data_IF_138671377018
#
_entry.id   IF_138671377018
#
_cell.length_a   1.000
_cell.length_b   1.000
_cell.length_c   1.000
_cell.angle_alpha   90.00
_cell.angle_beta   90.00
_cell.angle_gamma   90.00
#
_symmetry.space_group_name_H-M   'P 1'
#
loop_
_entity.id
_entity.type
_entity.pdbx_description
1 polymer ?
#
# COMPACT_ATOMS: atom_id res chain seq x y z
N UNK A 1 -49.16 24.21 -9.16
CA UNK A 1 -48.30 24.78 -8.33
C UNK A 1 -46.79 24.57 -8.60
N UNK A 2 -46.08 25.38 -9.20
CA UNK A 2 -44.67 24.91 -9.96
C UNK A 2 -43.59 25.51 -8.55
N UNK A 3 -42.78 24.34 -7.58
CA UNK A 3 -42.11 24.82 -6.55
C UNK A 3 -40.90 25.01 -7.29
N UNK A 4 -40.61 26.43 -7.50
CA UNK A 4 -38.41 27.08 -7.63
C UNK A 4 -37.72 26.29 -6.30
N UNK A 5 -37.26 25.29 -7.07
CA UNK A 5 -35.61 25.20 -5.90
C UNK A 5 -35.19 26.02 -5.85
N UNK A 6 -34.09 26.69 -4.60
CA UNK A 6 -33.61 27.78 -4.54
C UNK A 6 -31.54 27.08 -5.18
N UNK A 7 -31.26 28.30 -5.76
CA UNK A 7 -29.87 28.04 -6.36
C UNK A 7 -29.21 27.80 -5.03
N UNK A 8 -28.29 26.67 -5.50
CA UNK A 8 -27.23 26.52 -4.28
C UNK A 8 -26.03 27.37 -4.84
N UNK A 9 -25.67 27.97 -3.42
CA UNK A 9 -24.33 29.44 -3.35
C UNK A 9 -23.27 28.63 -3.55
N UNK A 10 -22.72 28.05 -4.06
CA UNK A 10 -20.81 27.42 -4.09
C UNK A 10 -20.09 28.53 -3.32
N UNK A 11 -19.94 28.38 -1.83
CA UNK A 11 -18.89 29.11 -1.71
C UNK A 11 -17.57 28.84 -1.84
N UNK A 12 -16.76 29.37 -2.86
CA UNK A 12 -15.17 29.03 -2.92
C UNK A 12 -14.65 29.10 -2.06
N UNK A 13 -13.87 28.65 -1.13
CA UNK A 13 -12.69 28.38 -0.28
C UNK A 13 -11.92 29.15 -0.44
N UNK A 14 -11.30 30.38 -0.78
CA UNK A 14 -10.52 31.64 -0.32
C UNK A 14 -8.79 30.87 0.50
N UNK A 15 -8.24 30.05 -0.74
CA UNK A 15 -6.85 29.97 0.09
C UNK A 15 -6.02 31.14 0.30
N UNK A 16 -6.22 32.04 1.14
CA UNK A 16 -5.21 33.41 1.41
C UNK A 16 -3.79 32.74 0.95
N UNK A 17 -3.20 32.87 -0.35
CA UNK A 17 -1.77 32.88 -0.47
C UNK A 17 -0.96 33.01 0.86
N UNK A 18 0.27 32.95 1.59
CA UNK A 18 0.78 32.91 2.40
C UNK A 18 1.86 33.51 1.74
N UNK A 19 2.03 34.93 1.46
CA UNK A 19 2.95 35.59 0.74
C UNK A 19 4.51 35.07 1.73
N UNK A 20 4.96 34.24 1.38
CA UNK A 20 6.99 33.73 1.85
C UNK A 20 7.91 34.67 1.64
N UNK A 21 7.50 35.76 2.65
CA UNK A 21 8.63 36.30 3.04
C UNK A 21 9.84 35.69 3.31
N UNK A 22 10.84 35.27 2.60
CA UNK A 22 11.94 34.71 2.32
C UNK A 22 12.79 35.70 3.23
N UNK A 23 12.48 34.94 4.53
CA UNK A 23 13.77 35.44 6.00
C UNK A 23 14.84 34.26 5.48
N UNK A 24 15.83 35.22 5.00
CA UNK A 24 17.45 34.94 4.67
C UNK A 24 17.85 35.09 6.26
N UNK A 25 17.74 34.10 6.29
CA UNK A 25 18.46 33.69 7.80
C UNK A 25 20.06 33.75 7.55
N UNK A 26 20.45 34.85 8.44
CA UNK A 26 21.61 35.36 8.63
C UNK A 26 22.70 34.36 8.13
N UNK A 27 23.74 34.41 7.30
CA UNK A 27 24.56 33.44 6.41
C UNK A 27 25.62 33.22 7.82
N UNK A 28 25.28 32.05 8.52
CA UNK A 28 26.36 31.43 9.67
C UNK A 28 27.64 31.45 9.02
N UNK A 29 28.65 32.77 9.26
CA UNK A 29 30.14 32.87 8.95
C UNK A 29 31.01 31.84 10.08
N UNK A 30 31.40 30.64 9.55
CA UNK A 30 32.09 29.83 10.07
C UNK A 30 33.73 30.81 10.26
N UNK A 31 33.66 30.92 11.62
CA UNK A 31 35.49 31.23 12.03
C UNK A 31 36.38 29.99 11.47
N UNK A 32 36.79 30.49 10.38
CA UNK A 32 38.31 29.38 10.19
C UNK A 32 39.41 29.50 11.36
N UNK A 33 39.80 27.44 11.73
CA UNK A 33 40.38 27.39 12.66
C UNK A 33 41.84 28.47 12.64
N UNK A 34 42.35 29.15 13.68
CA UNK A 34 43.57 29.82 13.48
C UNK A 34 44.53 28.99 13.07
N UNK A 35 45.33 29.40 11.98
CA UNK A 35 46.45 28.11 11.64
C UNK A 35 47.67 27.73 12.51
N UNK A 36 47.65 27.94 13.99
CA UNK A 36 48.58 27.48 14.67
C UNK A 36 47.90 26.44 15.78
N UNK A 37 46.94 25.60 15.43
CA UNK A 37 46.24 24.68 16.53
C UNK A 37 47.50 23.16 16.00
N UNK A 38 47.81 22.69 16.61
CA UNK A 38 48.25 21.22 16.48
C UNK A 38 46.99 20.20 15.89
N UNK A 39 47.14 19.74 15.29
CA UNK A 39 46.21 18.52 14.46
C UNK A 39 45.44 18.10 15.61
N UNK A 40 44.29 18.44 15.76
CA UNK A 40 43.16 17.91 16.89
C UNK A 40 42.91 16.27 16.10
N UNK A 41 43.81 15.64 16.61
CA UNK A 41 43.93 14.23 16.55
C UNK A 41 41.91 13.91 16.70
N UNK A 42 41.14 13.86 17.28
CA UNK A 42 39.69 13.26 17.33
C UNK A 42 39.44 14.09 16.52
N UNK A 43 39.22 15.02 15.60
CA UNK A 43 38.79 15.45 14.38
C UNK A 43 39.62 14.38 13.21
N UNK A 44 40.57 14.73 13.41
CA UNK A 44 40.94 13.55 12.08
C UNK A 44 40.19 12.30 12.34
N UNK A 45 40.38 11.51 13.02
CA UNK A 45 40.03 10.28 13.84
C UNK A 45 38.23 10.00 13.51
N UNK A 46 37.39 10.87 13.55
CA UNK A 46 36.38 11.15 13.14
C UNK A 46 36.04 11.08 11.95
N UNK A 47 36.94 11.94 11.26
CA UNK A 47 37.12 12.09 9.94
C UNK A 47 37.65 11.00 8.99
N UNK A 48 37.84 10.18 9.56
CA UNK A 48 38.13 8.72 9.33
C UNK A 48 36.84 7.72 8.71
N UNK A 49 36.85 7.54 7.40
CA UNK A 49 35.35 6.90 6.72
C UNK A 49 34.72 5.82 7.57
N UNK A 50 35.72 4.69 8.14
CA UNK A 50 34.70 3.60 8.96
C UNK A 50 34.16 4.61 10.48
N UNK A 51 34.70 5.14 10.95
CA UNK A 51 34.50 6.00 12.49
C UNK A 51 33.17 6.97 12.24
N UNK A 52 32.96 7.52 10.75
CA UNK A 52 31.94 8.76 10.15
C UNK A 52 30.73 7.61 10.01
N UNK A 53 30.95 6.49 9.35
CA UNK A 53 30.12 5.90 8.74
C UNK A 53 29.84 4.83 10.16
N UNK A 54 29.96 4.99 11.66
CA UNK A 54 29.84 3.94 12.14
C UNK A 54 28.88 4.93 13.58
N UNK A 55 29.32 6.45 13.03
CA UNK A 55 28.36 7.06 13.88
C UNK A 55 27.27 7.17 13.22
N UNK A 56 27.02 7.58 12.00
CA UNK A 56 25.94 7.72 10.88
C UNK A 56 25.45 7.01 11.17
N UNK A 57 25.63 5.59 11.29
CA UNK A 57 24.70 4.18 10.94
C UNK A 57 24.07 4.44 12.10
N UNK A 58 24.13 5.36 13.76
CA UNK A 58 23.08 5.24 14.40
C UNK A 58 22.33 6.52 14.65
N UNK A 59 22.26 7.42 13.90
CA UNK A 59 22.00 8.80 13.06
C UNK A 59 20.39 8.43 12.77
N UNK A 60 19.36 9.32 13.09
CA UNK A 60 18.27 9.48 12.09
C UNK A 60 18.38 10.42 10.47
N UNK A 61 17.68 10.67 9.58
CA UNK A 61 18.01 11.44 8.43
C UNK A 61 18.46 13.00 8.89
N UNK A 62 17.65 13.15 10.07
CA UNK A 62 17.17 14.61 10.39
C UNK A 62 18.27 15.23 11.57
N UNK A 63 19.19 14.47 11.96
CA UNK A 63 20.42 14.42 13.03
C UNK A 63 21.51 14.89 11.82
N UNK A 64 21.80 14.52 10.42
CA UNK A 64 22.70 14.80 9.67
C UNK A 64 23.16 16.16 9.77
N UNK A 65 21.91 16.73 9.79
CA UNK A 65 22.04 18.18 9.42
C UNK A 65 22.81 19.10 11.26
N UNK A 66 22.54 18.71 12.14
CA UNK A 66 23.01 18.65 13.26
C UNK A 66 24.17 18.56 13.35
N UNK A 67 24.94 17.50 13.17
CA UNK A 67 25.98 16.59 12.63
C UNK A 67 27.02 17.44 12.37
N UNK A 68 26.98 18.04 11.16
CA UNK A 68 26.85 18.65 9.91
C UNK A 68 27.42 20.10 10.12
N UNK A 69 26.71 20.56 11.27
CA UNK A 69 26.88 22.43 12.11
C UNK A 69 27.94 22.30 12.96
N UNK A 70 28.42 21.01 13.36
CA UNK A 70 29.25 20.56 14.88
C UNK A 70 30.66 21.36 14.62
N UNK A 71 31.25 20.99 13.01
CA UNK A 71 32.39 22.14 12.59
C UNK A 71 32.40 21.48 11.28
N UNK A 72 33.46 22.64 10.98
CA UNK A 72 33.43 22.17 9.13
C UNK A 72 34.15 21.17 8.78
N UNK A 73 35.19 20.12 9.70
CA UNK A 73 35.38 18.97 9.13
C UNK A 73 34.79 17.68 9.14
N UNK A 74 33.70 17.47 9.34
CA UNK A 74 32.18 16.88 9.86
C UNK A 74 31.54 16.98 8.38
N UNK A 75 31.31 18.90 8.46
CA UNK A 75 30.54 18.86 7.02
C UNK A 75 31.56 18.75 5.95
N UNK A 76 32.37 18.81 5.73
CA UNK A 76 33.59 17.96 4.76
C UNK A 76 33.82 16.66 3.88
N UNK A 77 33.93 15.97 5.55
CA UNK A 77 33.84 14.62 5.75
C UNK A 77 32.40 13.92 5.04
N UNK A 78 31.13 14.38 5.34
CA UNK A 78 29.96 14.12 5.30
C UNK A 78 29.49 13.95 4.11
N UNK A 79 30.29 15.50 3.20
CA UNK A 79 30.67 15.74 1.55
C UNK A 79 29.46 15.54 1.25
N UNK A 80 28.22 16.20 1.71
CA UNK A 80 27.06 16.40 0.80
C UNK A 80 27.10 17.15 -0.63
N UNK A 81 27.87 17.39 -0.76
CA UNK A 81 28.25 17.57 -2.46
C UNK A 81 28.63 16.70 -3.43
N UNK A 82 29.21 15.68 -2.99
CA UNK A 82 29.41 14.08 -3.82
C UNK A 82 27.98 13.39 -3.54
N UNK A 83 27.40 12.90 -4.53
CA UNK A 83 25.99 12.14 -4.80
C UNK A 83 26.59 10.82 -4.27
N UNK A 84 27.76 10.40 -4.58
CA UNK A 84 28.03 8.76 -4.08
C UNK A 84 28.01 8.68 -2.57
N UNK A 85 29.11 9.63 -1.99
CA UNK A 85 29.08 9.99 -0.01
C UNK A 85 27.80 10.07 -0.25
N UNK A 86 27.32 10.68 -0.42
CA UNK A 86 26.05 10.83 0.51
C UNK A 86 24.61 9.81 0.33
N UNK A 87 24.76 9.28 -0.92
CA UNK A 87 24.00 7.86 -1.24
C UNK A 87 24.52 6.44 -0.41
N UNK A 88 25.98 6.76 -0.04
CA UNK A 88 26.44 5.76 0.91
C UNK A 88 26.58 5.78 2.17
N UNK A 89 26.02 7.40 2.42
CA UNK A 89 25.76 7.57 3.71
C UNK A 89 24.27 7.35 4.34
N UNK A 90 23.32 7.80 3.39
CA UNK A 90 22.00 7.52 3.58
C UNK A 90 21.58 5.85 3.25
N UNK A 91 22.29 4.96 2.95
CA UNK A 91 22.07 3.54 2.88
C UNK A 91 22.60 2.82 4.29
N UNK A 92 22.95 4.13 5.08
CA UNK A 92 23.71 3.45 6.81
C UNK A 92 23.08 4.12 7.78
N UNK A 93 22.45 5.48 7.55
CA UNK A 93 21.38 6.03 8.72
C UNK A 93 20.26 4.83 8.74
N UNK A 94 19.80 5.50 10.23
CA UNK A 94 18.63 4.83 10.53
C UNK A 94 17.38 5.02 9.97
N UNK A 95 16.04 4.71 10.03
CA UNK A 95 14.78 4.94 9.41
C UNK A 95 14.50 5.99 10.29
N UNK A 96 13.97 7.24 9.36
CA UNK A 96 13.19 8.46 9.81
C UNK A 96 11.88 8.05 11.01
N UNK A 97 11.39 6.52 10.78
CA UNK A 97 9.99 6.74 11.36
C UNK A 97 9.10 7.52 10.79
N UNK A 98 9.08 7.90 9.68
CA UNK A 98 8.33 8.71 8.86
C UNK A 98 6.69 8.43 8.66
N UNK A 99 7.36 6.59 8.22
CA UNK A 99 6.11 6.13 7.41
C UNK A 99 5.14 5.58 9.00
N UNK A 100 5.72 5.09 9.57
CA UNK A 100 5.01 4.74 11.39
C UNK A 100 4.75 5.90 11.46
N UNK A 101 4.83 7.36 11.36
CA UNK A 101 4.44 8.25 12.23
C UNK A 101 2.77 8.67 11.25
N UNK A 102 3.21 8.56 10.06
CA UNK A 102 2.16 9.00 8.97
C UNK A 102 0.80 8.12 9.15
N UNK A 103 1.36 7.41 9.20
CA UNK A 103 -0.29 6.03 9.35
C UNK A 103 -0.50 6.52 10.76
N UNK A 104 -0.44 6.16 11.91
CA UNK A 104 -0.75 7.06 12.96
C UNK A 104 -1.05 8.14 13.38
N UNK A 105 -0.54 8.89 12.48
CA UNK A 105 -1.56 10.54 12.57
C UNK A 105 -2.95 10.20 11.65
N UNK A 106 -2.48 9.48 9.93
CA UNK A 106 -3.77 9.67 9.11
C UNK A 106 -5.04 8.91 10.24
N UNK A 107 -4.67 7.76 10.63
CA UNK A 107 -5.70 6.78 10.83
C UNK A 107 -6.66 7.06 12.48
N UNK A 108 -7.86 7.12 12.28
CA UNK A 108 -8.23 7.67 13.49
C UNK A 108 -8.37 6.73 14.18
N UNK A 109 -8.36 7.20 15.56
CA UNK A 109 -8.61 6.19 17.00
C UNK A 109 -9.50 5.59 16.86
N UNK A 110 -9.85 3.85 16.51
CA UNK A 110 -10.98 3.16 16.58
C UNK A 110 -11.90 3.61 18.02
N UNK A 111 -12.99 3.73 17.78
CA UNK A 111 -14.09 3.40 18.63
C UNK A 111 -14.54 2.65 19.66
N UNK A 112 -13.75 1.40 18.96
CA UNK A 112 -14.24 0.15 20.45
C UNK A 112 -12.91 -0.81 20.97
N UNK A 113 -12.20 0.56 21.27
CA UNK A 113 -10.92 -0.11 22.08
C UNK A 113 -10.72 -0.92 22.71
N UNK A 114 -11.21 -2.18 21.74
CA UNK A 114 -9.97 -3.58 22.00
C UNK A 114 -9.16 -3.87 20.54
N UNK A 115 -9.56 -3.19 19.51
CA UNK A 115 -7.95 -2.94 18.50
C UNK A 115 -6.72 -2.38 18.56
N UNK A 116 -5.57 -2.71 19.33
CA UNK A 116 -4.35 -2.03 19.48
C UNK A 116 -3.54 -1.78 18.21
N UNK A 117 -3.01 -0.62 18.58
CA UNK A 117 -1.71 -0.28 17.33
C UNK A 117 -0.45 -1.37 17.77
N UNK A 118 -0.46 -1.72 16.56
CA UNK A 118 1.15 -2.62 16.84
C UNK A 118 2.30 -2.16 15.60
N UNK A 119 3.62 -2.07 15.74
CA UNK A 119 4.35 -1.43 14.82
C UNK A 119 4.86 -0.35 15.29
N UNK A 120 6.18 -1.17 15.27
CA UNK A 120 7.81 -0.28 15.85
C UNK A 120 8.46 0.52 14.63
N UNK A 121 9.26 1.50 14.63
CA UNK A 121 10.09 2.09 13.71
C UNK A 121 11.73 1.05 13.82
N UNK A 122 11.85 0.79 12.74
CA UNK A 122 13.12 -0.02 13.17
C UNK A 122 14.80 1.25 13.15
N UNK A 123 14.12 2.01 13.05
CA UNK A 123 14.94 3.28 13.66
C UNK A 123 15.17 3.87 15.52
N UNK A 124 13.81 2.82 15.93
CA UNK A 124 13.58 3.12 17.06
C UNK A 124 14.28 2.00 17.90
N UNK A 125 13.69 1.09 17.16
CA UNK A 125 14.31 -0.78 18.38
C UNK A 125 15.55 -1.18 17.37
N UNK A 126 16.90 -1.00 17.52
CA UNK A 126 17.69 -1.58 17.18
C UNK A 126 17.97 -3.18 17.49
N UNK A 127 16.83 -3.62 18.25
CA UNK A 127 17.02 -4.97 19.17
C UNK A 127 15.93 -6.06 18.01
N UNK A 128 15.10 -5.51 17.66
CA UNK A 128 14.08 -6.05 16.24
C UNK A 128 15.00 -6.28 15.28
N UNK A 129 14.89 -7.86 14.62
CA UNK A 129 15.12 -7.60 13.03
C UNK A 129 13.68 -7.37 12.45
N UNK A 130 13.90 -6.40 11.82
CA UNK A 130 13.21 -5.57 11.01
C UNK A 130 14.17 -5.41 9.74
N UNK A 131 13.86 -6.13 8.86
CA UNK A 131 14.21 -5.74 7.76
C UNK A 131 14.13 -4.07 7.02
N UNK A 132 15.30 -3.84 7.06
CA UNK A 132 15.71 -2.48 5.76
C UNK A 132 16.24 -2.45 4.88
N UNK A 133 16.05 -1.63 3.73
CA UNK A 133 16.72 -1.21 2.52
C UNK A 133 16.56 0.17 2.12
N UNK A 134 17.80 0.72 1.36
CA UNK A 134 17.78 1.65 1.17
C UNK A 134 16.33 2.18 -0.23
N UNK A 135 15.86 3.47 0.21
CA UNK A 135 14.37 3.74 -0.87
C UNK A 135 15.43 3.51 -2.48
N UNK A 136 14.42 3.07 -3.36
CA UNK A 136 14.97 2.76 -4.49
C UNK A 136 14.70 4.50 -5.36
N UNK A 137 13.98 5.36 -4.92
CA UNK A 137 14.25 6.57 -5.58
C UNK A 137 15.35 7.96 -4.48
N UNK A 138 15.06 7.62 -3.48
CA UNK A 138 15.89 8.38 -2.39
C UNK A 138 17.36 8.38 -1.93
N UNK A 139 17.36 6.63 -1.92
CA UNK A 139 18.44 5.72 -1.42
C UNK A 139 18.52 6.11 0.21
N UNK A 140 17.63 7.17 0.92
CA UNK A 140 17.48 6.31 2.67
C UNK A 140 17.01 5.33 2.79
N UNK A 141 17.87 4.76 3.36
CA UNK A 141 17.52 3.54 4.93
C UNK A 141 15.80 3.80 5.22
N UNK A 142 15.59 2.93 5.08
CA UNK A 142 13.53 2.69 5.24
C UNK A 142 13.76 0.75 5.67
N UNK A 143 12.86 1.11 6.98
CA UNK A 143 12.58 0.00 7.22
C UNK A 143 11.07 -0.38 6.73
N UNK A 144 10.70 -1.89 6.81
CA UNK A 144 9.55 -2.47 6.57
C UNK A 144 8.30 -1.80 6.86
N UNK A 145 8.37 -1.34 8.48
CA UNK A 145 7.49 -0.50 9.09
C UNK A 145 7.31 0.90 8.22
N UNK A 146 8.08 1.44 7.23
CA UNK A 146 8.55 2.92 7.19
C UNK A 146 8.16 3.32 5.43
N UNK A 147 8.32 1.58 4.87
CA UNK A 147 8.39 1.94 3.40
C UNK A 147 6.94 1.84 3.06
N UNK A 148 6.59 1.73 1.83
CA UNK A 148 5.14 1.92 1.25
C UNK A 148 5.09 0.37 0.71
N UNK A 149 3.76 0.17 1.43
CA UNK A 149 2.84 -1.11 1.65
C UNK A 149 1.72 -1.06 0.30
N UNK A 150 1.11 -1.70 -0.01
CA UNK A 150 -0.50 -1.82 -0.52
C UNK A 150 -1.48 -2.57 0.78
N UNK A 151 -0.94 -3.31 1.94
CA UNK A 151 -1.88 -3.15 3.25
C UNK A 151 -0.77 -3.19 4.13
N UNK A 152 -1.42 -2.00 4.69
CA UNK A 152 -0.65 -2.28 6.52
C UNK A 152 -1.38 -2.93 7.31
N UNK A 153 -1.04 -4.11 8.06
CA UNK A 153 -1.51 -4.46 9.18
C UNK A 153 -1.06 -3.66 10.19
N UNK A 154 -1.93 -3.07 11.31
CA UNK A 154 -1.58 -1.87 11.75
C UNK A 154 -2.15 -2.21 13.10
N UNK A 155 -3.14 -2.99 13.12
CA UNK A 155 -4.09 -3.06 13.91
C UNK A 155 -4.05 -4.61 14.56
N UNK A 156 -4.52 -5.06 15.92
CA UNK A 156 -4.47 -6.50 16.24
C UNK A 156 -5.43 -6.33 17.84
N UNK A 157 -6.41 -6.90 17.29
CA UNK A 157 -7.21 -7.38 18.74
C UNK A 157 -6.64 -8.70 19.88
N UNK A 158 -6.57 -7.98 21.17
CA UNK A 158 -6.03 -8.86 22.33
C UNK A 158 -7.73 -9.93 22.97
N UNK A 159 -7.82 -11.08 22.07
CA UNK A 159 -8.83 -11.58 22.03
C UNK A 159 -8.57 -12.44 23.77
N UNK A 160 -7.65 -12.35 24.74
CA UNK A 160 -7.73 -13.31 25.34
C UNK A 160 -7.44 -14.18 24.89
N UNK A 161 -7.22 -15.74 26.24
CA UNK A 161 -6.89 -17.08 26.17
C UNK A 161 -8.17 -17.20 25.45
N UNK A 162 -7.81 -18.67 24.23
CA UNK A 162 -9.08 -19.46 23.60
C UNK A 162 -10.00 -18.71 22.68
N UNK A 163 -9.36 -17.47 22.29
CA UNK A 163 -10.04 -16.82 20.97
C UNK A 163 -9.47 -16.62 19.97
N UNK A 164 -10.08 -16.28 18.96
CA UNK A 164 -9.27 -16.38 17.55
C UNK A 164 -9.38 -14.28 18.02
N UNK A 165 -7.89 -14.29 17.58
CA UNK A 165 -7.37 -13.00 17.29
C UNK A 165 -7.85 -12.28 16.24
N UNK A 166 -8.44 -10.43 16.19
CA UNK A 166 -8.50 -10.31 15.18
C UNK A 166 -7.68 -8.91 14.59
N UNK A 167 -7.41 -9.09 13.15
CA UNK A 167 -6.38 -8.25 12.91
C UNK A 167 -7.20 -7.14 11.64
N UNK A 168 -6.89 -6.21 11.97
CA UNK A 168 -7.15 -5.41 11.16
C UNK A 168 -6.02 -4.19 10.37
N UNK A 169 -6.52 -3.35 9.58
CA UNK A 169 -5.35 -2.84 8.63
C UNK A 169 -5.89 -1.70 7.77
N UNK A 170 -5.14 -1.08 6.95
CA UNK A 170 -5.38 -0.14 5.83
C UNK A 170 -4.62 -0.60 4.61
N UNK A 171 -5.44 0.06 3.59
CA UNK A 171 -5.36 0.24 2.13
C UNK A 171 -4.59 1.55 1.71
N UNK A 172 -3.15 1.22 1.68
CA UNK A 172 -2.34 2.31 1.14
C UNK A 172 -2.33 3.37 2.73
N UNK A 173 -2.90 4.60 2.07
CA UNK A 173 -2.93 5.88 3.10
C UNK A 173 -4.36 6.20 3.37
N UNK A 174 -5.43 5.39 3.00
CA UNK A 174 -6.64 5.31 3.22
C UNK A 174 -6.65 5.56 4.87
N UNK A 175 -7.70 6.54 5.13
CA UNK A 175 -8.08 6.22 6.54
C UNK A 175 -9.33 5.27 7.20
N UNK A 176 -10.25 4.63 6.03
CA UNK A 176 -10.93 3.34 6.08
C UNK A 176 -9.91 2.08 6.75
N UNK A 177 -10.34 0.92 8.02
CA UNK A 177 -9.70 0.28 8.33
C UNK A 177 -10.01 -1.01 7.83
N UNK A 178 -9.85 -2.13 7.08
CA UNK A 178 -10.04 -3.32 6.85
C UNK A 178 -9.93 -4.34 7.41
N UNK A 179 -10.72 -5.62 7.70
CA UNK A 179 -10.24 -6.22 8.18
C UNK A 179 -9.03 -7.40 7.18
N UNK A 180 -8.54 -7.91 8.10
CA UNK A 180 -7.51 -8.71 7.64
C UNK A 180 -7.43 -10.22 8.48
N UNK A 181 -7.43 -11.30 7.42
CA UNK A 181 -7.21 -12.37 7.89
C UNK A 181 -5.87 -12.83 7.21
N UNK A 182 -5.27 -14.05 8.11
CA UNK A 182 -5.00 -15.47 7.84
C UNK A 182 -4.77 -15.69 6.51
N UNK A 183 -3.75 -16.31 5.35
CA UNK A 183 -3.91 -16.93 4.57
C UNK A 183 -4.57 -18.85 4.33
N UNK A 184 -5.48 -19.19 3.83
CA UNK A 184 -6.55 -19.66 3.93
C UNK A 184 -6.01 -21.26 3.84
N UNK A 185 -4.45 -21.68 2.92
CA UNK A 185 -4.37 -23.10 3.58
C UNK A 185 -3.03 -22.93 4.53
N UNK A 186 -2.96 -22.42 5.80
CA UNK A 186 -2.21 -21.67 6.84
C UNK A 186 -2.38 -22.73 7.95
N UNK A 187 -1.21 -24.01 7.45
CA UNK A 187 -1.46 -24.96 8.52
C UNK A 187 -0.79 -24.01 10.12
N UNK A 188 -1.97 -23.80 10.87
CA UNK A 188 -1.86 -23.43 11.89
C UNK A 188 -0.54 -23.31 12.95
N UNK A 189 -0.06 -24.13 13.37
CA UNK A 189 1.12 -25.03 13.71
C UNK A 189 2.33 -24.36 13.14
N UNK A 190 2.50 -24.54 11.78
CA UNK A 190 3.53 -23.67 11.50
C UNK A 190 3.43 -22.33 10.97
N UNK A 191 2.24 -21.64 11.08
CA UNK A 191 2.09 -20.22 10.96
C UNK A 191 2.10 -19.50 12.02
N UNK A 192 3.65 -19.45 12.69
CA UNK A 192 4.14 -18.63 13.83
C UNK A 192 3.53 -17.34 13.50
N UNK A 193 4.09 -16.78 12.73
CA UNK A 193 3.91 -15.27 12.72
C UNK A 193 2.34 -14.37 12.43
N UNK A 194 1.27 -15.35 12.12
CA UNK A 194 -0.03 -14.39 12.39
C UNK A 194 -0.56 -15.02 13.81
N UNK A 195 -0.21 -15.90 14.63
CA UNK A 195 -0.57 -16.37 15.76
C UNK A 195 0.61 -16.09 16.88
N UNK A 196 1.45 -15.11 16.76
CA UNK A 196 2.70 -14.95 17.99
C UNK A 196 2.00 -14.40 18.91
N UNK A 197 2.37 -14.39 20.15
CA UNK A 197 2.38 -13.67 20.89
C UNK A 197 2.52 -12.27 20.91
N UNK A 198 2.42 -11.56 21.54
CA UNK A 198 2.25 -10.08 20.87
C UNK A 198 3.27 -9.00 21.28
N UNK A 199 4.56 -10.03 22.02
CA UNK A 199 5.82 -9.47 22.24
C UNK A 199 6.37 -10.23 21.38
N UNK A 200 6.37 -10.88 20.95
CA UNK A 200 7.33 -11.80 19.29
C UNK A 200 6.28 -11.28 18.10
N UNK A 201 5.03 -10.69 17.92
CA UNK A 201 4.62 -10.53 16.99
C UNK A 201 5.24 -9.59 15.81
N UNK A 202 5.06 -10.00 14.47
CA UNK A 202 5.90 -8.87 13.81
C UNK A 202 4.72 -8.84 12.63
N UNK A 203 4.12 -7.88 12.19
CA UNK A 203 3.27 -7.36 11.26
C UNK A 203 3.43 -8.17 9.97
N UNK A 204 2.68 -8.26 9.18
CA UNK A 204 2.32 -9.58 8.46
C UNK A 204 1.71 -8.24 7.33
N UNK A 205 2.80 -6.87 6.72
CA UNK A 205 2.17 -6.48 5.69
C UNK A 205 1.80 -6.82 4.12
N UNK A 206 0.87 -6.84 3.54
CA UNK A 206 0.77 -7.26 2.06
C UNK A 206 0.47 -9.12 2.01
N UNK A 207 0.28 -9.54 2.97
CA UNK A 207 0.27 -11.19 3.23
C UNK A 207 -1.01 -11.30 3.97
N UNK A 208 -2.00 -12.03 3.57
CA UNK A 208 -3.07 -12.30 3.68
C UNK A 208 -4.50 -12.56 2.95
N UNK A 209 -5.64 -12.47 3.77
CA UNK A 209 -6.35 -11.69 2.73
C UNK A 209 -7.50 -10.71 3.31
N UNK A 210 -8.11 -10.23 2.60
CA UNK A 210 -8.52 -8.55 3.05
C UNK A 210 -9.91 -8.80 3.04
N UNK A 211 -10.61 -8.39 3.80
CA UNK A 211 -12.24 -8.36 3.82
C UNK A 211 -12.87 -6.92 3.68
N UNK A 212 -14.19 -6.82 4.18
CA UNK A 212 -14.45 -5.43 3.78
C UNK A 212 -13.94 -4.61 4.81
N UNK A 213 -14.70 -3.32 4.92
CA UNK A 213 -14.23 -1.81 6.08
C UNK A 213 -14.62 -2.47 7.31
N UNK A 214 -14.06 -2.33 8.45
CA UNK A 214 -14.68 -2.56 9.69
C UNK A 214 -15.69 -2.19 10.06
N UNK A 215 -16.00 -1.17 9.81
CA UNK A 215 -17.54 -0.26 9.92
C UNK A 215 -18.32 -0.52 8.98
N UNK A 216 -18.23 -1.53 7.98
CA UNK A 216 -18.94 -1.65 7.07
C UNK A 216 -20.32 -2.63 7.78
N UNK A 217 -21.56 -2.43 7.17
CA UNK A 217 -22.82 -3.62 7.58
C UNK A 217 -22.88 -4.05 6.26
N UNK A 218 -22.33 -3.78 5.45
CA UNK A 218 -22.16 -5.27 4.73
C UNK A 218 -21.15 -6.07 4.67
N UNK A 219 -21.67 -7.84 4.81
CA UNK A 219 -20.71 -9.19 5.05
C UNK A 219 -19.84 -9.12 3.05
N UNK A 220 -18.72 -9.82 3.04
CA UNK A 220 -18.10 -10.37 2.03
C UNK A 220 -16.79 -11.11 2.46
N UNK A 221 -16.81 -12.29 1.46
CA UNK A 221 -15.81 -13.19 1.47
C UNK A 221 -14.44 -12.23 1.17
N UNK A 222 -13.64 -12.74 2.43
CA UNK A 222 -12.14 -12.11 1.93
C UNK A 222 -11.25 -12.69 1.05
N UNK A 223 -10.91 -11.55 0.39
CA UNK A 223 -10.05 -12.09 -0.83
C UNK A 223 -8.71 -12.61 -0.69
N UNK A 224 -7.71 -12.87 -1.31
CA UNK A 224 -6.24 -13.00 -1.68
C UNK A 224 -5.78 -12.21 -1.39
N UNK A 225 -4.92 -11.52 -1.08
CA UNK A 225 -4.22 -10.57 -1.37
C UNK A 225 -2.97 -10.79 -2.42
N UNK A 226 -2.59 -12.25 -2.62
CA UNK A 226 -1.84 -12.80 -3.84
C UNK A 226 -2.92 -12.25 -4.94
N UNK A 227 -3.80 -13.04 -4.80
CA UNK A 227 -4.48 -12.77 -6.08
C UNK A 227 -5.04 -11.11 -6.39
N UNK A 228 -5.22 -10.18 -5.63
CA UNK A 228 -5.57 -9.02 -5.81
C UNK A 228 -3.72 -8.51 -5.96
N UNK A 229 -2.58 -8.04 -5.75
CA UNK A 229 -1.69 -8.27 -6.19
C UNK A 229 -0.90 -8.39 -7.15
N UNK A 230 -1.11 -9.35 -7.56
CA UNK A 230 -0.58 -9.79 -9.06
C UNK A 230 -1.49 -9.95 -10.03
N UNK A 231 -2.63 -9.33 -9.57
CA UNK A 231 -3.97 -8.87 -10.65
C UNK A 231 -3.45 -8.05 -12.02
N UNK A 232 -2.87 -8.78 -13.10
CA UNK A 232 -2.41 -7.83 -14.70
C UNK A 232 -2.99 -6.57 -14.55
N UNK A 233 -2.38 -5.90 -14.85
CA UNK A 233 -3.90 -4.63 -14.65
C UNK A 233 -3.30 -3.48 -16.12
N UNK A 234 -2.78 -4.58 -16.77
CA UNK A 234 -2.72 -3.78 -17.69
C UNK A 234 -4.01 -5.17 -19.26
N UNK A 235 -4.70 -6.01 -18.47
CA UNK A 235 -5.96 -6.10 -18.96
C UNK A 235 -7.48 -6.12 -18.04
N UNK A 236 -7.06 -5.25 -17.30
CA UNK A 236 -8.32 -4.89 -16.74
C UNK A 236 -8.35 -3.51 -16.03
N UNK A 237 -8.94 -2.53 -16.19
CA UNK A 237 -9.25 -1.06 -15.65
C UNK A 237 -9.77 -0.85 -14.07
N UNK A 238 -10.50 -2.55 -13.31
CA UNK A 238 -10.45 -2.92 -12.30
C UNK A 238 -10.14 -4.18 -12.11
N UNK A 239 -10.17 -3.96 -10.24
CA UNK A 239 -9.81 -6.10 -9.77
C UNK A 239 -11.33 -5.99 -9.39
N UNK A 240 -11.74 -7.45 -9.92
CA UNK A 240 -13.25 -7.97 -9.64
C UNK A 240 -12.50 -8.90 -8.30
N UNK A 241 -13.66 -8.75 -7.70
CA UNK A 241 -13.66 -9.92 -6.30
C UNK A 241 -13.60 -10.68 -6.98
N UNK A 242 -13.23 -12.61 -6.55
CA UNK A 242 -13.62 -13.94 -6.64
C UNK A 242 -14.84 -14.16 -5.79
N UNK A 243 -15.15 -13.54 -4.86
CA UNK A 243 -16.14 -13.76 -3.88
C UNK A 243 -17.51 -13.46 -4.86
N UNK A 244 -18.82 -13.50 -4.36
CA UNK A 244 -19.96 -13.23 -4.55
C UNK A 244 -20.02 -11.81 -5.17
N UNK A 245 -20.82 -11.51 -5.90
CA UNK A 245 -21.10 -9.89 -6.24
C UNK A 245 -22.73 -9.42 -6.51
N UNK A 246 -23.25 -9.18 -5.15
CA UNK A 246 -24.69 -9.00 -4.59
C UNK A 246 -24.90 -9.39 -3.85
N UNK A 247 -26.01 -8.23 -3.34
CA UNK A 247 -26.86 -9.11 -2.13
C UNK A 247 -26.86 -8.48 -0.75
N UNK A 248 -26.28 -9.30 0.49
CA UNK A 248 -25.79 -9.28 1.60
C UNK A 248 -24.45 -9.41 1.38
N UNK A 249 -23.42 -10.14 0.47
CA UNK A 249 -22.42 -10.27 0.15
C UNK A 249 -21.84 -9.64 -0.96
N UNK A 250 -21.29 -8.43 -0.82
CA UNK A 250 -20.39 -7.47 -1.89
C UNK A 250 -19.50 -7.22 -1.67
N UNK A 251 -18.69 -8.49 -2.51
CA UNK A 251 -17.18 -8.16 -2.65
C UNK A 251 -16.78 -7.16 -3.60
N UNK A 252 -17.10 -6.24 -3.75
CA UNK A 252 -16.95 -4.81 -4.55
C UNK A 252 -16.72 -4.20 -3.37
N UNK A 253 -17.04 -3.81 -2.03
CA UNK A 253 -16.67 -3.19 -0.99
C UNK A 253 -15.69 -3.44 -0.79
N UNK A 254 -14.71 -4.47 -1.15
CA UNK A 254 -13.29 -5.35 -0.54
C UNK A 254 -12.38 -4.06 -1.54
N UNK A 255 -12.88 -4.05 -2.91
CA UNK A 255 -12.16 -3.98 -4.07
C UNK A 255 -12.38 -2.22 -4.41
N UNK A 256 -13.28 -1.57 -3.34
CA UNK A 256 -13.07 0.00 -3.87
C UNK A 256 -11.82 1.02 -3.61
N UNK A 257 -10.88 0.53 -2.46
CA UNK A 257 -10.10 1.29 -2.16
C UNK A 257 -8.78 0.71 -3.53
N UNK A 258 -8.73 -0.58 -3.49
CA UNK A 258 -7.87 -1.01 -4.64
C UNK A 258 -8.22 -0.50 -6.41
N UNK A 259 -9.34 -0.20 -6.20
CA UNK A 259 -9.81 0.19 -7.35
C UNK A 259 -10.03 1.29 -7.45
N UNK A 260 -9.18 2.33 -6.70
CA UNK A 260 -9.11 3.97 -6.33
C UNK A 260 -7.50 4.07 -7.15
N UNK A 261 -6.53 3.21 -6.59
CA UNK A 261 -5.48 3.38 -6.92
C UNK A 261 -5.10 3.03 -8.20
N UNK A 262 -5.88 1.32 -8.40
CA UNK A 262 -5.66 1.09 -10.05
C UNK A 262 -6.07 2.04 -11.16
N UNK A 263 -6.90 2.98 -10.76
CA UNK A 263 -7.73 3.78 -11.91
C UNK A 263 -6.68 5.09 -12.15
N UNK A 264 -6.05 5.81 -11.09
CA UNK A 264 -5.21 6.37 -10.58
C UNK A 264 -3.68 6.88 -11.44
N UNK A 265 -3.54 5.30 -11.92
CA UNK A 265 -2.78 4.99 -13.00
C UNK A 265 -3.11 5.22 -14.67
N UNK A 266 -4.29 4.87 -15.17
CA UNK A 266 -4.77 5.07 -16.17
C UNK A 266 -4.56 6.53 -16.78
N UNK A 267 -3.81 6.63 -17.71
CA UNK A 267 -4.31 7.92 -18.72
C UNK A 267 -4.63 7.67 -20.11
N UNK A 268 -5.58 8.47 -20.47
CA UNK A 268 -6.75 8.56 -21.69
C UNK A 268 -5.28 9.14 -22.38
N UNK A 269 -4.84 9.03 -24.49
CA UNK A 269 -4.46 9.62 -24.89
C UNK A 269 -5.27 9.49 -26.17
N UNK A 270 -4.60 10.75 -27.29
CA UNK A 270 -5.27 10.50 -28.15
C UNK A 270 -3.96 9.58 -29.12
N UNK A 271 -4.45 8.77 -30.10
CA UNK A 271 -3.17 7.74 -30.98
C UNK A 271 -2.51 8.95 -31.51
N UNK A 272 -2.12 10.07 -32.05
CA UNK A 272 -0.60 11.10 -31.51
C UNK A 272 0.10 10.93 -30.78
N UNK A 273 -0.26 11.05 -29.49
CA UNK A 273 0.13 11.56 -28.72
C UNK A 273 0.56 10.27 -27.90
N UNK A 274 -0.49 8.67 -28.07
CA UNK A 274 -0.35 7.28 -27.54
C UNK A 274 1.35 6.90 -28.71
N UNK A 275 1.13 7.32 -29.60
CA UNK A 275 2.50 7.11 -30.40
C UNK A 275 3.54 7.45 -29.97
N UNK A 276 3.57 8.71 -29.63
CA UNK A 276 4.67 9.62 -28.86
C UNK A 276 5.46 9.22 -27.71
N UNK A 277 4.36 8.94 -27.23
CA UNK A 277 4.47 8.87 -25.49
C UNK A 277 5.18 7.08 -25.74
N UNK A 278 5.21 6.51 -26.38
CA UNK A 278 5.58 5.28 -26.60
C UNK A 278 4.43 3.83 -26.54
N UNK A 279 2.90 4.33 -26.48
CA UNK A 279 2.32 3.35 -26.66
C UNK A 279 2.74 1.78 -26.94
N UNK A 280 2.69 2.25 -28.12
CA UNK A 280 2.31 0.97 -29.26
C UNK A 280 3.54 -0.33 -29.09
N UNK A 281 4.55 0.35 -28.38
CA UNK A 281 5.42 -0.61 -28.75
C UNK A 281 5.61 -1.84 -27.37
N UNK A 282 4.95 -1.75 -26.21
CA UNK A 282 4.46 -2.61 -25.66
C UNK A 282 3.20 -2.75 -25.00
N UNK A 283 2.45 -3.71 -24.46
CA UNK A 283 1.16 -3.99 -23.31
C UNK A 283 1.71 -4.03 -22.22
N UNK A 284 0.96 -3.01 -21.43
CA UNK A 284 1.01 -3.05 -19.89
C UNK A 284 1.11 -4.35 -18.65
N UNK A 285 1.96 -4.73 -18.40
CA UNK A 285 1.88 -6.08 -17.49
C UNK A 285 1.93 -5.51 -16.15
N UNK A 286 2.15 -4.59 -15.60
CA UNK A 286 1.90 -4.02 -14.24
C UNK A 286 0.93 -4.83 -13.49
N UNK A 287 1.23 -4.75 -12.31
CA UNK A 287 0.68 -5.32 -10.99
C UNK A 287 1.29 -4.44 -10.12
N UNK A 288 -0.05 -4.51 -8.73
CA UNK A 288 0.42 -4.08 -7.46
C UNK A 288 1.41 -4.49 -6.71
N UNK A 289 1.83 -5.97 -6.96
CA UNK A 289 2.92 -6.06 -6.10
C UNK A 289 4.03 -5.53 -6.56
N UNK A 290 4.53 -5.83 -7.86
CA UNK A 290 5.63 -4.93 -8.98
C UNK A 290 5.52 -3.30 -8.49
N UNK A 291 4.51 -2.62 -7.99
CA UNK A 291 4.57 -1.23 -7.86
C UNK A 291 4.75 -0.39 -6.87
N UNK A 292 4.28 -1.62 -5.51
CA UNK A 292 4.32 -1.60 -4.15
C UNK A 292 4.77 -1.79 -3.21
N UNK A 293 4.63 -3.33 -3.87
CA UNK A 293 5.27 -4.56 -2.50
C UNK A 293 6.97 -4.64 -3.03
N UNK A 294 6.89 -5.17 -4.16
CA UNK A 294 8.77 -5.12 -4.72
C UNK A 294 9.57 -3.93 -4.54
N UNK A 295 8.96 -2.53 -4.60
CA UNK A 295 9.75 -1.82 -4.87
C UNK A 295 10.42 -1.27 -2.94
N UNK A 296 11.31 -1.29 -2.64
CA UNK A 296 11.01 -0.62 -1.33
C UNK A 296 11.26 1.00 -1.88
N UNK A 297 9.78 1.76 -1.32
CA UNK A 297 9.90 2.82 -1.29
C UNK A 297 9.68 3.69 0.22
N UNK A 298 10.68 4.46 0.26
CA UNK A 298 9.98 5.35 1.71
C UNK A 298 8.59 6.16 1.09
N UNK A 299 7.97 5.78 2.61
CA UNK A 299 6.36 6.57 2.56
C UNK A 299 6.60 8.27 1.45
N UNK A 300 7.49 9.12 2.52
CA UNK A 300 7.89 10.32 1.38
C UNK A 300 8.16 10.52 -0.23
N UNK A 301 8.87 9.67 -0.65
CA UNK A 301 9.09 9.31 -2.02
C UNK A 301 7.43 8.41 -2.89
N UNK A 302 6.54 7.41 -1.59
CA UNK A 302 5.55 7.60 -1.89
C UNK A 302 4.13 8.47 -2.34
N UNK A 303 4.44 9.16 -1.40
CA UNK A 303 2.87 10.52 -0.88
C UNK A 303 3.98 11.15 -2.55
N UNK A 304 4.99 11.36 -2.82
CA UNK A 304 5.28 12.09 -4.14
C UNK A 304 4.75 11.52 -5.30
N UNK A 305 5.04 10.34 -5.83
CA UNK A 305 4.87 9.62 -6.95
C UNK A 305 3.03 9.52 -6.89
N UNK A 306 2.16 9.24 -5.55
CA UNK A 306 0.78 9.08 -5.61
C UNK A 306 0.38 11.20 -6.16
N UNK A 307 1.18 12.02 -5.77
CA UNK A 307 1.02 13.03 -6.56
C UNK A 307 0.99 13.64 -7.87
N UNK A 308 2.10 12.92 -7.70
CA UNK A 308 2.45 12.94 -9.62
C UNK A 308 1.02 11.80 -9.97
N UNK A 309 0.89 10.92 -9.86
CA UNK A 309 -0.02 10.17 -10.32
C UNK A 309 -1.51 10.72 -10.48
N UNK A 310 -1.99 11.58 -9.39
CA UNK A 310 -3.05 12.35 -9.43
C UNK A 310 -2.91 13.62 -9.81
N UNK A 311 -2.10 14.23 -9.98
CA UNK A 311 -2.18 15.49 -10.87
C UNK A 311 -1.97 15.42 -12.53
N UNK A 312 -1.64 14.10 -12.81
CA UNK A 312 -1.51 13.67 -13.95
C UNK A 312 -3.16 13.39 -14.16
N UNK A 313 -3.98 12.86 -13.15
CA UNK A 313 -5.89 12.55 -13.15
C UNK A 313 -6.43 13.58 -13.34
N UNK A 314 -6.58 14.56 -12.25
CA UNK A 314 -7.29 15.76 -11.67
C UNK A 314 -7.04 16.91 -13.61
N UNK A 315 -6.38 16.68 -14.24
CA UNK A 315 -6.42 17.74 -15.52
C UNK A 315 -7.63 16.79 -16.55
N UNK A 316 -7.46 15.69 -15.91
CA UNK A 316 -9.05 14.92 -16.75
C UNK A 316 -10.41 14.27 -16.17
N UNK A 317 -10.48 14.74 -14.57
CA UNK A 317 -11.43 14.28 -13.76
C UNK A 317 -12.99 14.75 -14.35
N UNK A 318 -12.84 15.98 -15.27
CA UNK A 318 -14.42 16.74 -15.67
C UNK A 318 -14.27 16.53 -17.27
N UNK A 319 -13.08 16.23 -18.29
CA UNK A 319 -13.21 16.09 -19.33
C UNK A 319 -11.98 14.99 -19.97
N UNK A 320 -11.81 13.93 -20.31
CA UNK A 320 -10.76 12.95 -20.41
C UNK A 320 -9.45 13.52 -21.27
N UNK A 321 -8.67 14.51 -20.84
CA UNK A 321 -8.06 15.56 -21.29
C UNK A 321 -6.90 14.92 -22.04
N UNK A 322 -6.21 14.59 -23.14
CA UNK A 322 -4.93 14.28 -22.99
C UNK A 322 -4.14 15.64 -23.56
N UNK A 323 -3.04 15.64 -23.37
CA UNK A 323 -2.06 16.61 -22.66
C UNK A 323 -1.61 17.88 -23.80
N UNK A 324 -2.38 17.03 -25.16
CA UNK A 324 -2.14 18.03 -26.56
C UNK A 324 -3.72 18.79 -26.22
N UNK A 325 -4.52 18.80 -25.31
CA UNK A 325 -5.75 19.94 -25.02
C UNK A 325 -6.66 19.92 -26.31
N UNK A 326 -6.83 18.15 -26.80
CA UNK A 326 -7.69 18.23 -27.86
C UNK A 326 -8.92 17.68 -26.72
N UNK A 327 -9.63 18.65 -26.66
CA UNK A 327 -11.32 17.88 -26.00
C UNK A 327 -11.85 16.86 -26.01
N UNK A 328 -12.01 16.00 -25.36
CA UNK A 328 -13.35 15.06 -25.33
C UNK A 328 -14.65 15.88 -24.79
N UNK A 329 -15.68 16.06 -26.46
CA UNK A 329 -17.18 15.85 -26.24
C UNK A 329 -17.27 14.58 -25.71
N UNK A 330 -17.87 14.25 -24.72
CA UNK A 330 -18.77 13.66 -23.72
C UNK A 330 -19.73 12.49 -24.12
N UNK A 331 -20.24 13.02 -25.64
CA UNK A 331 -20.89 11.90 -26.64
C UNK A 331 -20.26 10.85 -27.42
N UNK A 332 -18.94 11.31 -27.57
CA UNK A 332 -18.21 10.32 -28.50
C UNK A 332 -17.12 9.89 -27.96
N UNK A 333 -16.80 8.87 -27.37
CA UNK A 333 -15.62 7.89 -27.01
C UNK A 333 -14.99 7.88 -28.44
N UNK A 334 -14.52 8.45 -28.95
CA UNK A 334 -13.79 8.26 -30.40
C UNK A 334 -12.72 6.82 -30.16
N UNK A 335 -13.16 6.12 -31.38
CA UNK A 335 -12.50 4.70 -31.39
C UNK A 335 -10.94 5.17 -31.88
N UNK A 336 -10.54 6.48 -31.57
CA UNK A 336 -9.19 6.87 -31.53
C UNK A 336 -8.30 7.37 -30.46
N UNK A 337 -8.88 6.67 -28.94
CA UNK A 337 -8.64 7.08 -27.59
C UNK A 337 -8.07 5.45 -27.19
N UNK A 338 -6.95 5.74 -26.62
CA UNK A 338 -6.14 4.22 -26.14
C UNK A 338 -5.84 5.22 -24.62
N UNK A 339 -6.15 4.14 -23.96
CA UNK A 339 -5.43 3.85 -22.52
C UNK A 339 -4.49 3.49 -22.02
N UNK A 340 -3.56 3.96 -21.80
CA UNK A 340 -1.99 4.20 -21.29
C UNK A 340 -1.73 3.90 -19.89
N UNK A 341 -1.06 3.07 -19.56
CA UNK A 341 -0.44 2.94 -17.78
C UNK A 341 0.56 4.09 -17.71
N UNK A 342 0.43 4.65 -16.30
CA UNK A 342 1.09 5.84 -16.26
C UNK A 342 2.63 5.48 -15.98
N UNK A 343 2.73 4.37 -14.95
CA UNK A 343 3.58 4.03 -14.38
C UNK A 343 4.80 3.19 -15.52
N UNK A 344 4.26 2.15 -16.45
CA UNK A 344 5.37 1.50 -17.26
C UNK A 344 5.09 2.51 -18.66
N UNK A 345 3.57 3.18 -19.21
CA UNK A 345 3.86 3.74 -20.51
C UNK A 345 3.17 2.92 -21.43
N UNK A 346 2.94 1.55 -21.19
CA UNK A 346 2.75 0.21 -21.69
C UNK A 346 0.83 0.72 -22.28
N UNK A 347 0.29 0.27 -23.41
CA UNK A 347 -0.94 0.03 -23.79
C UNK A 347 -1.86 -0.61 -22.75
N UNK A 348 -3.25 -0.32 -22.26
CA UNK A 348 -4.58 -0.71 -21.60
C UNK A 348 -5.15 -1.61 -22.24
N UNK A 349 -5.32 -2.91 -22.77
CA UNK A 349 -6.61 -3.41 -23.41
C UNK A 349 -7.74 -4.25 -22.53
N UNK A 350 -8.93 -3.59 -22.21
CA UNK A 350 -10.12 -4.53 -21.58
C UNK A 350 -10.74 -5.55 -22.27
N UNK A 351 -10.87 -6.61 -21.34
CA UNK A 351 -11.92 -7.50 -21.91
C UNK A 351 -11.01 -8.86 -23.13
N UNK A 352 -9.48 -8.69 -23.47
CA UNK A 352 -8.89 -9.91 -23.63
C UNK A 352 -8.59 -10.42 -22.99
N UNK A 353 -10.10 -11.87 -22.12
CA UNK A 353 -9.20 -12.57 -21.55
C UNK A 353 -8.65 -13.50 -22.16
N UNK A 354 -7.35 -13.54 -22.26
CA UNK A 354 -6.79 -14.68 -22.61
C UNK A 354 -7.25 -15.94 -22.58
N UNK A 355 -7.78 -17.05 -23.17
CA UNK A 355 -8.17 -18.50 -22.76
C UNK A 355 -7.07 -19.24 -22.17
N UNK A 356 -5.51 -18.53 -22.23
CA UNK A 356 -4.78 -19.39 -21.47
C UNK A 356 -4.37 -19.41 -20.10
N UNK A 357 -4.87 -18.53 -19.65
CA UNK A 357 -4.65 -18.12 -18.32
C UNK A 357 -5.09 -18.79 -17.22
N UNK A 358 -6.76 -19.66 -18.11
CA UNK A 358 -7.33 -20.35 -16.85
C UNK A 358 -6.42 -22.04 -17.32
N UNK A 359 -5.56 -22.51 -17.32
CA UNK A 359 -4.88 -23.33 -17.40
C UNK A 359 -3.99 -23.64 -16.15
N UNK A 360 -3.65 -22.92 -15.45
CA UNK A 360 -2.92 -22.95 -14.25
C UNK A 360 -4.03 -23.68 -13.74
N UNK A 361 -3.42 -25.14 -13.64
CA UNK A 361 -3.81 -25.89 -12.65
C UNK A 361 -2.71 -25.54 -11.92
N UNK A 362 -3.69 -26.08 -10.46
CA UNK A 362 -2.79 -26.74 -9.12
C UNK A 362 -2.76 -28.20 -9.58
N UNK A 363 -1.49 -28.22 -10.20
CA UNK A 363 -0.58 -29.53 -10.05
C UNK A 363 -0.11 -29.88 -8.53
N UNK A 364 -1.13 -30.02 -7.45
CA UNK A 364 -0.97 -30.61 -6.52
C UNK A 364 -1.67 -31.97 -5.96
N UNK A 365 -1.35 -32.62 -6.36
CA UNK A 365 -1.37 -33.92 -5.20
C UNK A 365 -2.87 -34.85 -5.59
N UNK A 366 -2.35 -35.84 -6.50
CA UNK A 366 -4.09 -36.98 -6.63
C UNK A 366 -4.21 -37.71 -4.90
N UNK A 367 -5.50 -37.53 -4.44
CA UNK A 367 -5.84 -38.07 -3.31
C UNK A 367 -7.60 -38.86 -4.17
N UNK A 368 -7.28 -39.92 -3.96
CA UNK A 368 -8.92 -40.81 -4.29
C UNK A 368 -9.12 -41.00 -2.72
N UNK A 369 -10.56 -39.94 -2.79
CA UNK A 369 -11.43 -40.42 -1.72
C UNK A 369 -12.60 -40.63 -2.42
N UNK A 370 -13.23 -41.88 -1.51
CA UNK A 370 -14.28 -42.56 -1.91
C UNK A 370 -15.58 -41.62 -1.58
N UNK A 371 -16.93 -42.51 -1.91
CA UNK A 371 -18.19 -41.57 -1.91
C UNK A 371 -18.71 -41.88 -0.51
N UNK A 372 -19.47 -41.22 0.47
CA UNK A 372 -20.42 -40.82 1.49
C UNK A 372 -21.74 -39.73 1.01
N UNK A 373 -22.25 -39.91 0.52
CA UNK A 373 -23.32 -38.78 0.36
C UNK A 373 -24.27 -38.22 1.95
N UNK A 374 -24.38 -36.93 1.61
CA UNK A 374 -25.30 -36.36 2.73
C UNK A 374 -25.53 -35.10 2.28
N UNK A 375 -26.43 -33.99 3.17
CA UNK A 375 -27.80 -33.85 2.31
C UNK A 375 -28.62 -32.44 2.59
N UNK A 376 -27.99 -31.59 1.74
CA UNK A 376 -28.28 -30.35 1.76
C UNK A 376 -28.54 -29.42 1.28
N UNK A 377 -29.96 -29.58 0.92
CA UNK A 377 -31.21 -29.05 0.22
C UNK A 377 -32.26 -28.74 0.67
N UNK A 378 -31.93 -28.82 2.08
CA UNK A 378 -33.49 -28.24 2.81
C UNK A 378 -33.59 -27.70 4.28
N UNK A 379 -32.75 -26.64 5.03
CA UNK A 379 -33.19 -25.95 6.12
C UNK A 379 -32.70 -24.89 5.59
N UNK A 380 -33.60 -23.45 5.60
CA UNK A 380 -34.03 -22.28 6.11
C UNK A 380 -33.53 -21.84 7.17
N UNK A 381 -32.17 -21.29 7.47
CA UNK A 381 -31.89 -20.43 8.36
C UNK A 381 -32.62 -18.89 8.25
N UNK A 382 -33.23 -19.26 9.47
CA UNK A 382 -33.99 -17.81 10.33
C UNK A 382 -32.97 -17.18 10.39
N UNK A 383 -32.27 -15.98 10.07
CA UNK A 383 -31.07 -15.35 10.39
C UNK A 383 -31.87 -14.05 11.49
N UNK A 384 -30.91 -14.36 12.53
CA UNK A 384 -31.28 -13.12 13.81
C UNK A 384 -29.55 -12.07 13.25
N UNK A 385 -30.58 -10.85 13.23
CA UNK A 385 -29.69 -9.62 12.91
C UNK A 385 -28.24 -9.51 14.03
N UNK A 386 -26.89 -9.91 14.01
CA UNK A 386 -26.30 -8.94 15.24
C UNK A 386 -25.22 -8.27 14.50
N UNK A 387 -24.74 -7.46 15.40
CA UNK A 387 -23.99 -6.22 14.90
C UNK A 387 -22.50 -6.77 14.24
N UNK A 388 -21.83 -5.94 13.78
CA UNK A 388 -20.93 -6.64 12.20
C UNK A 388 -19.83 -7.31 13.39
N UNK A 389 -19.72 -7.19 13.87
CA UNK A 389 -18.41 -7.15 14.84
C UNK A 389 -18.32 -8.67 15.60
N UNK A 390 -19.79 -9.56 15.78
CA UNK A 390 -20.44 -10.99 15.89
C UNK A 390 -20.40 -11.61 14.57
N UNK A 391 -20.70 -11.26 13.87
CA UNK A 391 -20.79 -11.50 12.68
C UNK A 391 -18.97 -12.38 11.67
N UNK A 392 -18.34 -11.31 11.91
CA UNK A 392 -16.53 -11.48 11.80
C UNK A 392 -16.09 -12.84 12.30
N UNK A 393 -16.45 -12.91 13.33
CA UNK A 393 -15.46 -13.66 14.43
C UNK A 393 -16.63 -15.07 14.44
N UNK A 394 -17.88 -15.24 14.24
CA UNK A 394 -18.70 -16.56 13.88
C UNK A 394 -17.85 -16.84 12.34
N UNK A 395 -17.90 -15.84 11.57
CA UNK A 395 -17.45 -16.58 10.39
C UNK A 395 -16.15 -16.91 10.12
N UNK A 396 -15.15 -16.32 11.09
CA UNK A 396 -14.02 -16.94 11.22
C UNK A 396 -13.75 -18.01 11.77
N UNK A 397 -14.60 -18.15 12.97
CA UNK A 397 -15.27 -19.22 13.39
C UNK A 397 -15.53 -20.57 12.50
N UNK A 398 -16.54 -20.67 11.85
CA UNK A 398 -17.23 -21.09 10.86
C UNK A 398 -16.35 -21.73 10.08
N UNK A 399 -15.45 -20.54 9.41
CA UNK A 399 -14.61 -21.28 8.34
C UNK A 399 -12.99 -22.28 8.97
N UNK A 400 -12.79 -21.63 10.19
CA UNK A 400 -11.45 -22.54 10.88
C UNK A 400 -12.56 -24.01 10.70
N UNK A 401 -13.83 -24.39 11.32
CA UNK A 401 -14.25 -25.25 11.72
C UNK A 401 -14.08 -26.36 10.28
N UNK A 402 -14.47 -24.98 9.07
CA UNK A 402 -15.29 -26.19 8.21
C UNK A 402 -14.31 -26.25 7.27
N UNK A 403 -12.70 -26.38 7.22
CA UNK A 403 -11.71 -26.53 6.25
C UNK A 403 -12.21 -26.44 4.74
N UNK A 404 -12.76 -25.83 4.39
CA UNK A 404 -13.76 -25.48 2.87
C UNK A 404 -12.41 -25.47 1.76
N UNK A 405 -12.37 -26.63 1.42
CA UNK A 405 -11.57 -27.01 -0.18
C UNK A 405 -12.37 -26.37 -0.97
N UNK A 406 -11.97 -25.29 -1.64
CA UNK A 406 -12.35 -24.54 -2.71
C UNK A 406 -13.11 -25.03 -4.03
N UNK A 407 -12.53 -26.51 -4.31
CA UNK A 407 -12.35 -26.88 -5.43
C UNK A 407 -14.17 -28.03 -6.13
N UNK A 408 -14.95 -27.46 -5.39
CA UNK A 408 -16.06 -27.98 -5.09
C UNK A 408 -16.88 -27.13 -6.55
N UNK A 409 -16.33 -27.55 -7.95
CA UNK A 409 -17.35 -26.51 -8.74
C UNK A 409 -18.67 -27.57 -9.01
N UNK A 410 -19.60 -26.81 -8.88
CA UNK A 410 -21.10 -27.23 -9.19
C UNK A 410 -21.18 -28.39 -10.38
N UNK A 411 -20.67 -29.48 -10.57
CA UNK A 411 -21.20 -29.90 -11.49
C UNK A 411 -22.66 -30.24 -11.99
N UNK A 412 -23.29 -29.70 -13.26
CA UNK A 412 -24.72 -29.06 -13.48
C UNK A 412 -24.85 -30.94 -14.58
N UNK A 413 -26.34 -31.35 -13.87
CA UNK A 413 -27.01 -32.73 -14.41
C UNK A 413 -27.45 -32.46 -15.86
N UNK A 414 -26.75 -33.39 -16.72
CA UNK A 414 -27.82 -34.07 -17.86
C UNK A 414 -28.27 -34.88 -17.73
N UNK A 415 -29.50 -35.32 -17.46
CA UNK A 415 -30.79 -36.19 -17.38
C UNK A 415 -30.34 -37.01 -18.63
N UNK A 416 -30.59 -38.30 -18.70
CA UNK A 416 -30.96 -38.73 -19.21
C UNK A 416 -32.00 -40.26 -18.13
#
# INVERSE_FOLDING_TARGET
>A
MATKRPASTTVEPTYKKRNKTSLQSPGRQWSMANGNSPTNNLLHTTGQYPILEHIVAHLRPADLIPLAQTCQTMYANLNFGSRNSHKNLLTKILCSGLGLYLRNHISPPHPGGALRRYGTCGGEDTDLEMEKHPCVRCGVNTCDECRVHMIYQSLVEDAGPGNIRLWAGHVQFSDSFVRLFPPKHMNLARNRPWFAELDEYKPQHDVGRVGVVLDSEFAARPESLDHILDTNLGRRISIEPKGPIGGVLEGRAIMVHFNIIVKMRILYRCDECFVKDGGLQKRCQCTLRERFVQRWTCVRCGIHESHEDYTNKMVTDKRRICPCAKDLEESELPETWRMMCNWCKGKIIEGEDDEEDEQVETKDEDDQADGSGDPYDALGATQVWVLSEDLSRSMLLEWEERGIDDDASPEGTNEN
#
